data_IF_752212690131
#
_entry.id   IF_752212690131
#
_cell.length_a   1.000
_cell.length_b   1.000
_cell.length_c   1.000
_cell.angle_alpha   90.00
_cell.angle_beta   90.00
_cell.angle_gamma   90.00
#
_symmetry.space_group_name_H-M   'P 1'
#
loop_
_entity.id
_entity.type
_entity.pdbx_description
1 polymer ?
#
# COMPACT_ATOMS: atom_id res chain seq x y z
N UNK A 1 -7.39 -5.74 -0.61
CA UNK A 1 -7.81 -5.07 0.97
C UNK A 1 -7.69 -5.77 1.89
N UNK A 2 -7.27 -6.45 2.73
CA UNK A 2 -7.07 -7.05 3.85
C UNK A 2 -6.71 -6.03 4.91
N UNK A 3 -4.99 -6.14 4.53
CA UNK A 3 -4.42 -4.93 5.37
C UNK A 3 -4.64 -3.76 5.80
N UNK A 4 -5.18 -2.73 4.56
CA UNK A 4 -5.69 -1.21 4.94
C UNK A 4 -7.05 -1.13 6.08
N UNK A 5 -7.82 -2.12 5.85
CA UNK A 5 -8.88 -2.81 6.88
C UNK A 5 -8.71 -3.10 7.67
N UNK A 6 -7.40 -3.24 8.09
CA UNK A 6 -7.24 -4.12 9.57
C UNK A 6 -6.03 -2.52 10.20
N UNK A 7 -5.35 -1.73 9.23
CA UNK A 7 -5.21 -0.38 10.15
C UNK A 7 -6.31 0.25 10.23
N UNK A 8 -7.56 0.61 9.33
CA UNK A 8 -8.17 1.34 10.13
C UNK A 8 -9.39 0.86 11.26
N UNK A 9 -9.38 -0.32 11.12
CA UNK A 9 -9.99 -0.86 12.33
C UNK A 9 -9.29 -0.60 13.66
N UNK A 10 -10.20 0.06 14.71
CA UNK A 10 -10.03 0.29 15.89
C UNK A 10 -9.43 -0.43 17.19
N UNK A 11 -9.83 -1.84 17.19
CA UNK A 11 -9.30 -3.17 17.78
C UNK A 11 -7.93 -3.11 18.27
N UNK A 12 -8.08 -3.35 19.68
CA UNK A 12 -6.47 -3.36 20.03
C UNK A 12 -5.85 -4.89 19.39
N UNK A 13 -5.06 -5.13 17.96
CA UNK A 13 -4.45 -5.94 18.06
C UNK A 13 -3.48 -6.11 18.34
N UNK A 14 -3.70 -6.94 19.55
CA UNK A 14 -1.95 -7.22 20.23
C UNK A 14 -1.23 -8.10 19.46
N UNK A 15 -1.40 -8.65 18.60
CA UNK A 15 -0.68 -9.72 17.54
C UNK A 15 0.55 -9.34 16.81
N UNK A 16 0.21 -8.07 16.51
CA UNK A 16 0.87 -7.16 15.57
C UNK A 16 1.35 -6.29 15.95
N UNK A 17 3.09 -5.97 16.13
CA UNK A 17 3.74 -4.63 16.95
C UNK A 17 3.56 -4.35 15.75
N UNK A 18 3.81 -4.55 14.47
CA UNK A 18 4.39 -3.50 13.37
C UNK A 18 2.58 -2.59 13.26
N UNK A 19 1.34 -2.83 13.21
CA UNK A 19 0.46 -2.21 13.03
C UNK A 19 0.12 -1.43 14.45
N UNK A 20 0.95 -1.93 16.02
CA UNK A 20 0.71 -0.97 16.75
C UNK A 20 1.54 0.29 16.24
N UNK A 21 2.98 0.14 16.13
CA UNK A 21 3.51 1.27 15.47
C UNK A 21 3.39 1.72 14.13
N UNK A 22 3.24 1.12 13.57
CA UNK A 22 2.13 2.39 12.52
C UNK A 22 1.22 3.12 13.03
N UNK A 23 0.45 2.76 13.26
CA UNK A 23 -0.70 3.48 14.12
C UNK A 23 -0.04 4.82 14.95
N UNK A 24 0.59 4.60 16.30
CA UNK A 24 1.42 5.53 17.04
C UNK A 24 2.08 6.47 16.26
N UNK A 25 2.71 6.28 14.75
CA UNK A 25 3.67 7.11 14.25
C UNK A 25 3.05 7.81 13.21
N UNK A 26 1.86 7.28 12.38
CA UNK A 26 1.32 7.97 11.32
C UNK A 26 -0.53 8.44 11.84
N UNK A 27 -0.88 8.67 10.79
CA UNK A 27 -2.41 9.32 10.73
C UNK A 27 -2.70 7.87 10.17
N UNK A 28 -3.55 7.42 10.31
CA UNK A 28 -4.52 6.41 9.89
C UNK A 28 -5.30 6.99 8.57
N UNK A 29 -5.62 7.96 8.33
CA UNK A 29 -6.64 8.94 7.00
C UNK A 29 -5.43 8.59 6.18
N UNK A 30 -4.14 8.64 6.35
CA UNK A 30 -3.07 9.15 5.22
C UNK A 30 -2.90 7.43 4.16
N UNK A 31 -3.72 6.32 5.10
CA UNK A 31 -3.09 5.00 4.98
C UNK A 31 -4.48 5.10 3.22
N UNK A 32 -3.84 4.37 2.27
CA UNK A 32 -4.42 4.30 1.13
C UNK A 32 -3.71 3.31 0.13
N UNK A 33 -4.72 2.26 -0.28
CA UNK A 33 -4.30 1.12 -1.00
C UNK A 33 -4.64 0.99 -2.36
N UNK A 34 -3.05 0.78 -2.96
CA UNK A 34 -2.17 0.58 -3.89
C UNK A 34 -2.39 -0.70 -4.35
N UNK A 35 -3.74 -0.36 -6.21
CA UNK A 35 -4.14 -1.39 -6.00
C UNK A 35 -2.62 -2.70 -6.83
N UNK A 36 -2.51 -4.10 -6.78
CA UNK A 36 -1.05 -4.60 -7.40
C UNK A 36 -0.78 -4.34 -8.71
N UNK A 37 -1.26 -4.29 -9.46
CA UNK A 37 -1.17 -3.86 -10.74
C UNK A 37 -0.57 -2.23 -11.25
N UNK A 38 -0.77 -1.23 -9.81
CA UNK A 38 -0.20 -0.16 -9.98
C UNK A 38 0.79 -0.37 -8.94
N UNK A 39 1.22 -1.19 -8.44
CA UNK A 39 2.25 -1.04 -6.98
C UNK A 39 3.69 -1.78 -7.72
N UNK A 40 4.92 -1.14 -8.22
CA UNK A 40 5.67 -1.47 -8.68
C UNK A 40 6.43 -2.36 -7.29
N UNK A 41 6.01 -2.32 -6.19
CA UNK A 41 6.96 -3.85 -5.40
C UNK A 41 6.27 -5.15 -5.57
N UNK A 42 5.26 -5.11 -6.21
CA UNK A 42 4.85 -6.17 -6.85
C UNK A 42 5.74 -6.80 -7.88
N UNK A 43 6.65 -5.93 -8.58
CA UNK A 43 7.63 -6.81 -9.37
C UNK A 43 9.20 -7.37 -8.34
N UNK A 44 8.38 -6.47 -7.37
CA UNK A 44 10.34 -6.92 -6.17
C UNK A 44 9.65 -8.15 -5.66
N UNK A 45 8.82 -8.70 -5.60
CA UNK A 45 8.20 -9.77 -4.49
C UNK A 45 7.39 -10.78 -5.77
N UNK A 46 7.37 -10.81 -7.04
CA UNK A 46 7.02 -11.57 -7.37
C UNK A 46 8.26 -12.03 -7.66
N UNK A 47 8.64 -13.12 -8.15
CA UNK A 47 10.59 -13.66 -8.24
C UNK A 47 10.84 -13.22 -10.05
N UNK A 48 10.50 -12.05 -10.12
CA UNK A 48 11.21 -11.66 -11.21
C UNK A 48 12.18 -11.77 -11.49
N UNK A 49 12.96 -11.78 -12.27
CA UNK A 49 14.58 -12.07 -13.16
C UNK A 49 14.99 -10.67 -12.27
N UNK A 50 16.73 -10.49 -11.81
CA UNK A 50 16.95 -9.89 -11.11
C UNK A 50 17.49 -8.99 -12.01
N UNK A 51 17.53 -9.02 -13.28
CA UNK A 51 17.95 -8.33 -14.62
C UNK A 51 17.04 -6.96 -15.06
N UNK A 52 15.12 -7.71 -14.63
CA UNK A 52 14.53 -6.95 -14.74
C UNK A 52 14.01 -5.81 -13.35
N UNK A 53 14.50 -6.58 -12.39
CA UNK A 53 14.68 -5.75 -11.09
C UNK A 53 15.19 -5.02 -11.50
N UNK A 54 16.45 -5.16 -11.68
CA UNK A 54 17.68 -3.49 -11.79
C UNK A 54 16.84 -2.70 -12.79
N UNK A 55 16.08 -3.30 -13.59
CA UNK A 55 15.74 -1.98 -14.77
C UNK A 55 14.58 -1.45 -14.24
N UNK A 56 13.92 -2.15 -13.64
CA UNK A 56 12.68 -1.23 -12.56
C UNK A 56 13.03 -0.24 -11.75
N UNK A 57 12.55 0.85 -11.84
CA UNK A 57 12.50 1.70 -10.52
C UNK A 57 11.71 1.83 -9.84
N UNK A 58 11.70 0.17 -9.22
CA UNK A 58 10.67 -0.50 -8.24
C UNK A 58 10.68 0.31 -7.08
N UNK A 59 11.80 1.16 -6.66
CA UNK A 59 11.90 1.69 -5.21
C UNK A 59 11.53 3.24 -5.29
N UNK A 60 11.28 3.79 -6.98
CA UNK A 60 11.20 5.62 -6.87
C UNK A 60 9.51 5.15 -6.76
N UNK A 61 8.19 4.14 -6.86
CA UNK A 61 7.38 4.73 -6.27
C UNK A 61 6.67 4.42 -7.71
N UNK A 62 5.14 5.05 -7.95
CA UNK A 62 4.37 5.03 -9.38
C UNK A 62 4.34 6.29 -9.13
N UNK A 63 4.94 6.74 -10.18
CA UNK A 63 4.95 8.64 -10.78
C UNK A 63 3.92 9.34 -9.89
N UNK A 64 1.83 8.79 -10.14
CA UNK A 64 1.28 9.72 -9.60
C UNK A 64 1.34 9.58 -8.17
N UNK A 65 2.18 9.24 -6.98
CA UNK A 65 2.74 9.70 -5.85
C UNK A 65 3.34 10.79 -5.50
N UNK A 66 4.13 11.53 -6.51
CA UNK A 66 4.52 12.86 -7.10
C UNK A 66 3.65 13.85 -7.64
N UNK A 67 2.29 13.33 -7.63
CA UNK A 67 1.21 14.71 -7.98
C UNK A 67 0.29 14.66 -6.75
N UNK A 68 -0.97 15.45 -6.91
CA UNK A 68 -2.11 15.81 -5.86
C UNK A 68 -2.57 14.68 -5.82
N UNK A 69 -3.36 14.52 -4.11
CA UNK A 69 -3.89 13.18 -3.53
C UNK A 69 -4.89 12.91 -4.88
N UNK A 70 -5.85 13.76 -5.35
CA UNK A 70 -7.34 13.63 -6.33
C UNK A 70 -6.37 12.78 -7.81
N UNK A 71 -5.36 12.69 -8.08
CA UNK A 71 -4.76 12.18 -9.03
C UNK A 71 -4.55 10.45 -8.56
N UNK A 72 -4.85 10.17 -7.26
CA UNK A 72 -3.96 9.11 -6.60
C UNK A 72 -5.16 7.78 -6.99
N UNK A 73 -4.91 6.25 -7.01
CA UNK A 73 -5.93 5.67 -7.67
C UNK A 73 -6.77 5.37 -6.39
N UNK A 74 -7.78 5.97 -6.38
CA UNK A 74 -8.97 5.49 -5.80
C UNK A 74 -9.37 4.40 -5.34
N UNK A 75 -9.35 3.31 -4.77
CA UNK A 75 -9.86 1.95 -4.65
C UNK A 75 -11.39 2.31 -4.19
N UNK A 76 -12.40 1.97 -5.59
CA UNK A 76 -13.81 2.30 -5.36
C UNK A 76 -13.63 1.07 -4.68
N UNK A 77 -14.06 0.95 -2.99
CA UNK A 77 -15.14 -0.05 -2.39
C UNK A 77 -16.39 -0.64 -2.74
N UNK A 78 -15.82 -1.60 -3.47
CA UNK A 78 -17.72 -2.02 -4.03
C UNK A 78 -17.87 -3.01 -2.91
N UNK A 79 -18.62 -2.00 -1.65
CA UNK A 79 -19.44 -3.02 -0.77
C UNK A 79 -20.55 -4.07 -1.48
N UNK A 80 -19.88 -5.04 -1.80
CA UNK A 80 -20.69 -6.10 -2.42
C UNK A 80 -21.38 -6.77 -1.19
N UNK A 81 -22.14 -6.36 -0.92
CA UNK A 81 -22.97 -6.70 0.56
C UNK A 81 -23.80 -8.19 0.49
#
# INVERSE_FOLDING_TARGET
MVVLSWIKKKEPWNRFVGMKEIRDLTNIDDWRHVPGEVNPTDLATQCCDWSDLLKSKWWEGPGWLYSDEESWPCSEVSDSG
#
